data_IF_708044410167
#
_entry.id   IF_708044410167
#
_cell.length_a   1.000
_cell.length_b   1.000
_cell.length_c   1.000
_cell.angle_alpha   90.00
_cell.angle_beta   90.00
_cell.angle_gamma   90.00
#
_symmetry.space_group_name_H-M   'P 1'
#
loop_
_entity.id
_entity.type
_entity.pdbx_description
1 polymer ?
#
# COMPACT_ATOMS: atom_id res chain seq x y z
N UNK A 1 10.18 -5.74 -14.74
CA UNK A 1 9.02 -5.25 -14.66
C UNK A 1 9.06 -4.45 -13.40
N UNK A 2 8.21 -3.10 -13.68
CA UNK A 2 8.54 -2.01 -12.72
C UNK A 2 7.81 -2.47 -11.39
N UNK A 3 7.38 -1.90 -10.06
CA UNK A 3 6.79 -2.13 -8.70
C UNK A 3 6.58 -0.36 -8.60
N UNK A 4 5.17 -0.31 -8.49
CA UNK A 4 4.67 0.49 -8.45
C UNK A 4 3.58 0.92 -6.65
N UNK A 5 3.75 1.98 -6.03
CA UNK A 5 3.06 2.08 -4.53
C UNK A 5 1.98 2.50 -4.83
N UNK A 6 0.73 1.83 -4.42
CA UNK A 6 -0.78 2.66 -4.36
C UNK A 6 -1.32 2.61 -2.70
N UNK A 7 -1.18 3.89 -2.88
CA UNK A 7 -1.74 3.88 -1.37
C UNK A 7 -3.42 5.07 -0.98
N UNK A 8 -3.59 4.99 0.07
CA UNK A 8 -4.67 5.74 0.18
C UNK A 8 -4.15 6.94 1.32
N UNK A 9 -4.78 7.95 2.08
CA UNK A 9 -4.62 8.62 2.90
C UNK A 9 -5.13 8.41 4.21
N UNK A 10 -4.73 8.31 5.49
CA UNK A 10 -5.16 7.60 6.20
C UNK A 10 -6.65 9.02 6.60
N UNK A 11 -7.65 8.19 7.27
CA UNK A 11 -8.93 8.70 7.06
C UNK A 11 -9.56 8.75 5.87
N UNK A 12 -8.95 8.52 4.95
CA UNK A 12 -9.63 8.46 3.53
C UNK A 12 -11.13 7.55 3.37
N UNK A 13 -11.10 6.81 4.24
CA UNK A 13 -12.77 5.84 4.45
C UNK A 13 -13.20 6.30 5.06
N UNK A 14 -12.78 6.85 5.77
CA UNK A 14 -14.40 7.80 7.19
C UNK A 14 -15.41 7.58 6.87
N UNK A 15 -15.77 7.73 5.47
CA UNK A 15 -17.00 8.17 4.91
C UNK A 15 -17.87 6.89 4.90
N UNK A 16 -17.36 5.74 5.01
CA UNK A 16 -18.20 4.55 4.91
C UNK A 16 -18.46 4.17 5.78
N UNK A 17 -19.90 3.58 6.45
CA UNK A 17 -20.59 3.73 7.68
C UNK A 17 -20.46 2.08 7.81
N UNK A 18 -20.03 1.62 9.00
CA UNK A 18 -19.72 0.33 9.82
C UNK A 18 -20.39 -1.01 9.34
N UNK A 19 -21.75 -0.31 8.85
CA UNK A 19 -21.89 -1.64 8.05
C UNK A 19 -22.24 -2.00 7.18
N UNK A 20 -20.99 -0.78 6.07
CA UNK A 20 -20.95 -1.22 4.49
C UNK A 20 -19.11 -1.99 4.69
N UNK A 21 -18.52 -1.70 5.77
CA UNK A 21 -17.11 -1.97 5.92
C UNK A 21 -16.84 -3.43 5.45
N UNK A 22 -17.66 -4.51 6.03
CA UNK A 22 -17.28 -6.06 5.55
C UNK A 22 -17.62 -6.25 3.99
N UNK A 23 -18.53 -5.49 3.52
CA UNK A 23 -18.43 -5.49 1.98
C UNK A 23 -17.50 -4.62 1.31
N UNK A 24 -17.07 -4.03 1.35
CA UNK A 24 -15.83 -2.76 0.99
C UNK A 24 -14.67 -3.87 1.54
N UNK A 25 -14.34 -4.26 2.74
CA UNK A 25 -13.47 -5.29 2.93
C UNK A 25 -13.68 -6.76 1.79
N UNK A 26 -14.93 -7.43 1.59
CA UNK A 26 -14.53 -8.46 0.76
C UNK A 26 -14.29 -7.80 -0.77
N UNK A 27 -15.24 -6.76 -1.53
CA UNK A 27 -14.42 -6.48 -2.53
C UNK A 27 -13.03 -6.14 -3.16
N UNK A 28 -12.79 -5.61 -1.43
CA UNK A 28 -10.83 -5.39 -2.20
C UNK A 28 -10.22 -6.50 -1.86
N UNK A 29 -10.41 -7.75 -1.08
CA UNK A 29 -9.45 -8.95 -1.22
C UNK A 29 -10.41 -9.55 -2.52
N UNK A 30 -11.13 -9.32 -3.09
CA UNK A 30 -11.56 -9.77 -4.63
C UNK A 30 -10.33 -8.98 -5.57
N UNK A 31 -10.08 -8.21 -5.17
CA UNK A 31 -9.15 -7.29 -6.13
C UNK A 31 -8.34 -7.81 -6.06
N UNK A 32 -7.47 -7.77 -4.95
CA UNK A 32 -6.30 -8.58 -4.51
C UNK A 32 -6.00 -10.00 -4.84
N UNK A 33 -7.30 -10.81 -4.62
CA UNK A 33 -7.10 -12.11 -5.27
C UNK A 33 -6.76 -12.07 -7.09
N UNK A 34 -7.49 -11.07 -7.64
CA UNK A 34 -7.77 -10.93 -8.95
C UNK A 34 -5.86 -10.40 -9.43
N UNK A 35 -5.28 -9.46 -8.36
CA UNK A 35 -3.79 -9.30 -8.64
C UNK A 35 -2.97 -10.38 -8.27
N UNK A 36 -3.09 -11.26 -7.74
CA UNK A 36 -2.63 -12.54 -6.91
C UNK A 36 -2.34 -13.49 -8.27
N UNK A 37 -3.59 -13.38 -9.08
CA UNK A 37 -3.88 -14.86 -10.14
C UNK A 37 -3.12 -13.98 -11.07
N UNK A 38 -3.28 -13.05 -11.85
CA UNK A 38 -2.77 -12.33 -12.34
C UNK A 38 -1.14 -12.25 -12.18
N UNK A 39 -0.38 -12.28 -11.20
CA UNK A 39 0.56 -12.79 -11.05
C UNK A 39 1.92 -11.63 -10.81
N UNK A 40 1.24 -10.36 -10.68
CA UNK A 40 1.40 -8.77 -10.15
C UNK A 40 1.27 -8.17 -8.71
N UNK A 41 0.87 -9.30 -7.75
CA UNK A 41 0.79 -8.57 -6.64
C UNK A 41 2.49 -9.06 -6.05
N UNK A 42 2.34 -7.87 -4.93
CA UNK A 42 3.92 -7.96 -4.13
C UNK A 42 3.59 -8.34 -2.87
N UNK A 43 2.77 -7.05 -2.25
CA UNK A 43 2.48 -6.56 -1.06
C UNK A 43 1.46 -5.70 -0.56
N UNK A 44 0.55 -5.89 0.37
CA UNK A 44 0.00 -4.87 0.98
C UNK A 44 -0.67 -5.18 2.26
N UNK A 45 -0.76 -3.84 2.93
CA UNK A 45 -1.81 -3.58 4.10
C UNK A 45 -2.46 -2.71 4.21
N UNK A 46 -3.21 -2.56 5.14
CA UNK A 46 -4.10 -1.07 5.84
C UNK A 46 -2.89 -0.74 7.18
N UNK A 47 -3.29 -0.12 7.84
CA UNK A 47 -2.29 0.61 9.14
C UNK A 47 -3.26 0.95 9.90
N UNK A 48 -2.14 0.43 11.06
CA UNK A 48 -3.11 1.21 11.82
C UNK A 48 -2.92 2.72 12.53
N UNK A 49 -4.57 3.18 12.66
CA UNK A 49 -4.60 4.95 12.50
C UNK A 49 -3.64 4.58 14.33
N UNK A 50 -3.43 6.31 14.12
CA UNK A 50 -2.88 6.82 15.43
C UNK A 50 -2.06 6.75 16.30
N UNK A 51 -1.06 4.73 15.50
CA UNK A 51 0.07 4.69 16.07
C UNK A 51 0.99 4.69 15.43
N UNK A 52 1.16 5.65 15.28
CA UNK A 52 2.66 6.07 14.57
C UNK A 52 4.14 6.88 15.12
N UNK A 53 5.06 6.02 15.80
CA UNK A 53 5.97 6.44 16.32
C UNK A 53 6.92 7.03 15.07
N UNK A 54 7.62 8.07 15.38
CA UNK A 54 8.63 9.10 14.72
C UNK A 54 10.19 8.40 15.54
N UNK A 55 11.49 8.02 14.78
CA UNK A 55 12.25 7.57 15.48
C UNK A 55 13.27 8.72 14.85
N UNK A 56 14.14 9.64 15.75
CA UNK A 56 14.94 10.49 14.89
C UNK A 56 16.62 9.84 14.65
N UNK A 57 17.51 10.49 14.35
CA UNK A 57 18.75 9.96 13.91
C UNK A 57 19.51 9.77 15.59
N UNK A 58 18.96 10.41 16.79
CA UNK A 58 19.72 9.96 17.80
C UNK A 58 19.05 9.07 18.67
N UNK A 59 17.88 8.07 17.69
CA UNK A 59 16.91 7.06 18.58
C UNK A 59 15.98 7.45 19.30
N UNK A 60 15.79 8.77 19.17
CA UNK A 60 14.72 9.57 20.25
C UNK A 60 13.31 9.22 19.64
N UNK A 61 12.35 8.33 20.53
CA UNK A 61 11.12 8.28 19.91
C UNK A 61 10.03 8.96 20.78
N UNK A 62 9.27 9.75 19.35
CA UNK A 62 8.03 10.48 20.35
C UNK A 62 6.75 10.01 19.28
N UNK A 63 6.43 10.48 19.79
CA UNK A 63 4.52 9.75 19.31
C UNK A 63 4.26 11.12 18.09
N UNK A 64 4.29 9.76 17.07
CA UNK A 64 3.63 10.74 15.57
C UNK A 64 2.51 10.71 15.11
N UNK A 65 2.05 11.18 13.99
CA UNK A 65 3.01 11.32 13.37
C UNK A 65 3.45 13.02 13.77
N UNK A 66 4.25 13.98 12.84
CA UNK A 66 3.95 15.13 13.28
C UNK A 66 2.95 16.28 12.86
N UNK A 67 2.49 16.72 13.92
CA UNK A 67 1.21 17.52 13.57
C UNK A 67 1.14 18.13 12.47
N UNK A 68 2.42 18.81 11.80
CA UNK A 68 2.46 19.37 10.53
C UNK A 68 1.98 18.80 9.44
N UNK A 69 2.28 17.42 9.87
CA UNK A 69 1.92 16.57 8.33
C UNK A 69 0.71 16.25 8.09
N UNK A 70 0.40 16.46 6.91
CA UNK A 70 -1.18 16.17 6.74
C UNK A 70 -1.78 15.35 5.66
N UNK A 71 -0.53 14.52 5.07
CA UNK A 71 -0.89 13.48 4.73
C UNK A 71 -0.10 12.44 5.29
N UNK A 72 -1.05 11.21 5.24
CA UNK A 72 -0.60 10.21 5.96
C UNK A 72 -0.96 9.03 5.27
N UNK A 73 -0.04 7.99 5.04
CA UNK A 73 -0.92 7.01 4.10
C UNK A 73 -1.80 6.12 5.48
N UNK A 74 -2.92 5.69 4.77
CA UNK A 74 -3.91 4.91 5.69
C UNK A 74 -3.54 3.39 5.14
N UNK A 75 -3.22 2.55 4.06
CA UNK A 75 -2.82 2.09 3.56
C UNK A 75 -2.02 1.93 2.16
N UNK A 76 -1.87 0.75 1.93
CA UNK A 76 -1.26 0.19 0.47
C UNK A 76 -0.97 -0.77 0.29
N UNK A 77 -1.05 -1.02 -1.18
CA UNK A 77 -0.45 -2.30 -2.32
C UNK A 77 0.74 -2.12 -3.18
N UNK A 78 1.21 -3.02 -3.00
CA UNK A 78 2.53 -3.08 -3.94
C UNK A 78 2.17 -3.74 -5.61
N UNK A 79 2.43 -3.25 -6.39
CA UNK A 79 2.06 -3.95 -7.82
C UNK A 79 3.46 -3.92 -8.60
N UNK A 80 3.73 -5.18 -9.12
CA UNK A 80 4.78 -5.88 -10.22
C UNK A 80 4.67 -5.33 -11.37
N UNK A 81 4.70 -4.48 -12.39
CA UNK A 81 3.84 -4.94 -13.80
C UNK A 81 4.53 -4.11 -15.13
N UNK A 82 4.18 -4.40 -16.36
CA UNK A 82 5.14 -4.10 -17.20
C UNK A 82 5.34 -2.41 -17.63
N UNK A 83 3.60 -1.56 -17.31
CA UNK A 83 4.22 -0.34 -17.67
C UNK A 83 3.02 0.61 -16.51
N UNK A 84 3.22 1.55 -16.50
CA UNK A 84 2.56 2.65 -15.46
C UNK A 84 0.95 2.59 -15.61
N UNK A 85 0.61 2.50 -16.79
CA UNK A 85 -0.98 2.26 -17.50
C UNK A 85 -1.16 0.76 -16.85
N UNK A 86 -0.72 0.02 -16.49
CA UNK A 86 -1.29 -1.11 -16.03
C UNK A 86 -1.34 -0.95 -14.39
N UNK A 87 -0.15 -0.56 -13.29
CA UNK A 87 -0.80 0.37 -12.50
C UNK A 87 -1.82 0.84 -11.92
N UNK A 88 -1.84 2.33 -12.96
CA UNK A 88 -3.21 2.91 -12.85
C UNK A 88 -4.16 2.22 -13.13
N UNK A 89 -4.52 1.11 -14.02
CA UNK A 89 -5.61 0.64 -14.03
C UNK A 89 -5.87 -0.78 -12.86
N UNK A 90 -4.94 -1.26 -12.21
CA UNK A 90 -4.98 -1.88 -10.62
C UNK A 90 -4.99 -0.87 -9.57
N UNK A 91 -4.58 0.14 -9.32
CA UNK A 91 -5.21 1.57 -9.06
C UNK A 91 -6.47 2.28 -9.02
N UNK A 92 -7.00 2.08 -10.11
CA UNK A 92 -8.94 2.07 -10.49
C UNK A 92 -9.61 1.38 -9.80
N UNK A 93 -9.52 -0.05 -9.93
CA UNK A 93 -9.79 -1.17 -9.15
C UNK A 93 -9.59 -1.10 -7.35
N UNK A 94 -8.50 -0.45 -7.55
CA UNK A 94 -8.71 -0.40 -5.90
C UNK A 94 -9.55 0.93 -5.48
N UNK A 95 -9.64 1.95 -6.19
CA UNK A 95 -10.19 3.11 -6.02
C UNK A 95 -11.51 2.93 -5.40
N UNK A 96 -12.14 2.09 -6.36
CA UNK A 96 -13.42 1.58 -6.47
C UNK A 96 -13.99 0.55 -5.01
N UNK A 97 -12.91 -0.01 -5.09
CA UNK A 97 -13.36 -1.49 -3.99
C UNK A 97 -13.22 -0.88 -2.88
N UNK A 98 -11.79 0.02 -2.52
CA UNK A 98 -12.14 0.39 -1.09
C UNK A 98 -12.84 2.33 -1.19
N UNK A 99 -13.71 2.99 -1.77
CA UNK A 99 -14.69 3.64 -2.17
C UNK A 99 -13.68 5.28 -1.67
N UNK A 100 -12.12 5.17 -2.00
CA UNK A 100 -11.48 6.31 -2.29
C UNK A 100 -10.25 6.59 -3.12
N UNK A 101 -10.00 7.87 -3.13
CA UNK A 101 -8.46 8.14 -4.59
C UNK A 101 -7.55 7.35 -3.83
N UNK A 102 -6.70 6.86 -4.51
CA UNK A 102 -5.43 5.76 -4.87
C UNK A 102 -4.26 7.05 -5.11
N UNK A 103 -3.35 7.11 -4.54
CA UNK A 103 -1.80 7.73 -5.00
C UNK A 103 -1.15 6.42 -5.79
N UNK A 104 -0.23 6.90 -6.68
CA UNK A 104 0.61 5.88 -7.95
C UNK A 104 1.67 6.43 -7.62
N UNK A 105 2.78 5.74 -7.43
CA UNK A 105 4.00 5.98 -7.17
C UNK A 105 5.09 4.75 -7.87
N UNK A 106 5.75 5.24 -8.41
CA UNK A 106 6.69 4.47 -8.88
C UNK A 106 8.05 4.39 -7.82
N UNK A 107 8.15 3.35 -7.36
CA UNK A 107 9.50 2.64 -6.53
C UNK A 107 10.98 2.75 -7.41
N UNK A 108 11.46 2.96 -6.65
CA UNK A 108 13.09 3.31 -6.99
C UNK A 108 13.85 2.01 -7.56
N UNK A 109 14.16 1.45 -8.22
CA UNK A 109 15.10 0.13 -8.89
C UNK A 109 15.96 0.36 -7.72
N UNK A 110 16.10 -0.71 -7.29
CA UNK A 110 17.26 -1.38 -6.89
C UNK A 110 17.81 -2.86 -6.52
N UNK A 111 18.66 -3.14 -7.55
CA UNK A 111 19.02 -4.69 -7.25
C UNK A 111 19.31 -5.42 -6.48
N UNK A 112 20.48 -3.97 -6.13
CA UNK A 112 21.09 -5.43 -4.75
C UNK A 112 20.28 -5.48 -3.92
N UNK A 113 19.42 -4.28 -3.09
CA UNK A 113 19.01 -4.96 -2.43
C UNK A 113 17.39 -6.59 -2.91
N UNK A 114 17.14 -6.23 -3.71
CA UNK A 114 16.88 -7.54 -4.60
C UNK A 114 17.55 -8.44 -5.01
N UNK A 115 18.59 -8.68 -4.71
CA UNK A 115 19.76 -9.62 -4.79
C UNK A 115 19.72 -10.28 -3.29
N UNK A 116 19.57 -9.31 -2.45
CA UNK A 116 19.78 -9.77 -1.14
C UNK A 116 18.83 -10.50 -0.85
N UNK A 117 17.01 -10.12 -0.85
CA UNK A 117 16.25 -10.95 -0.56
C UNK A 117 16.14 -12.04 -1.00
N UNK A 118 16.32 -12.41 -2.71
CA UNK A 118 16.67 -13.31 -3.05
C UNK A 118 17.57 -14.18 -2.41
N UNK A 119 18.72 -14.12 -2.14
CA UNK A 119 19.46 -14.67 -1.35
C UNK A 119 18.92 -15.27 -0.39
N UNK A 120 18.19 -14.48 0.05
CA UNK A 120 17.81 -15.09 1.77
C UNK A 120 16.05 -16.16 1.43
N UNK A 121 15.33 -15.75 0.33
CA UNK A 121 14.25 -16.72 0.19
C UNK A 121 15.14 -18.03 -0.74
N UNK A 122 16.57 -18.44 -1.12
CA UNK A 122 17.38 -19.27 -1.38
C UNK A 122 17.82 -20.04 -0.22
N UNK A 123 17.65 -19.67 0.91
CA UNK A 123 17.96 -20.79 1.90
C UNK A 123 16.98 -20.84 3.13
N UNK A 124 15.87 -20.72 2.54
CA UNK A 124 14.59 -21.34 3.52
C UNK A 124 14.19 -22.75 2.63
#
# INVERSE_FOLDING_TARGET
MTRYLISFDDGAMDHISGGELPEVGKETHAVVQEAVDAGVWVFGAGLERQRASVVDTDGIVTDGPYPEIKEVIGGFVVVDVASREEALAWATKFAVSCRCAQEVRELLPDPELDEMVRRTEQRS
#
